data_IF_228761800423
#
_entry.id   IF_228761800423
#
_cell.length_a   1.000
_cell.length_b   1.000
_cell.length_c   1.000
_cell.angle_alpha   90.00
_cell.angle_beta   90.00
_cell.angle_gamma   90.00
#
_symmetry.space_group_name_H-M   'P 1'
#
loop_
_entity.id
_entity.type
_entity.pdbx_description
1 polymer ?
#
# COMPACT_ATOMS: atom_id res chain seq x y z
N UNK A 1 -13.15 -1.13 -6.24
CA UNK A 1 -11.43 -0.82 -6.26
C UNK A 1 -11.53 0.80 -6.05
N UNK A 2 -10.42 0.98 -4.66
CA UNK A 2 -10.17 2.88 -4.38
C UNK A 2 -10.10 3.89 -5.81
N UNK A 3 -9.10 3.29 -6.94
CA UNK A 3 -8.66 3.84 -7.80
C UNK A 3 -10.61 4.08 -9.09
N UNK A 4 -10.93 3.54 -8.44
CA UNK A 4 -12.71 4.07 -9.39
C UNK A 4 -13.07 5.04 -8.50
N UNK A 5 -12.85 5.32 -7.59
CA UNK A 5 -13.67 5.96 -6.43
C UNK A 5 -12.81 7.60 -6.24
N UNK A 6 -11.50 7.27 -6.92
CA UNK A 6 -11.00 8.35 -6.53
C UNK A 6 -9.67 8.72 -7.37
N UNK A 7 -9.59 8.12 -8.21
CA UNK A 7 -8.56 8.17 -9.41
C UNK A 7 -9.74 8.65 -10.92
N UNK A 8 -10.34 8.11 -11.55
CA UNK A 8 -10.92 8.16 -12.34
C UNK A 8 -12.04 9.42 -12.27
N UNK A 9 -12.26 9.46 -11.17
CA UNK A 9 -13.34 10.53 -11.31
C UNK A 9 -12.44 11.87 -11.42
N UNK A 10 -11.48 11.65 -10.54
CA UNK A 10 -10.52 13.19 -10.12
C UNK A 10 -9.94 13.06 -11.83
N UNK A 11 -9.85 12.16 -12.64
CA UNK A 11 -9.24 12.12 -14.18
C UNK A 11 -10.23 12.40 -15.04
N UNK A 12 -11.42 12.42 -14.59
CA UNK A 12 -12.36 13.03 -15.73
C UNK A 12 -12.44 14.26 -15.75
N UNK A 13 -12.64 15.48 -14.60
CA UNK A 13 -12.66 16.46 -14.52
C UNK A 13 -11.52 17.06 -14.90
N UNK A 14 -11.98 17.69 -15.99
CA UNK A 14 -11.59 18.45 -16.65
C UNK A 14 -10.67 19.81 -16.28
N UNK A 15 -10.61 20.19 -14.97
CA UNK A 15 -10.18 21.30 -14.17
C UNK A 15 -8.83 20.58 -13.30
N UNK A 16 -8.71 19.46 -13.16
CA UNK A 16 -8.07 18.63 -12.00
C UNK A 16 -6.30 18.70 -12.89
N UNK A 17 -5.63 19.69 -12.41
CA UNK A 17 -4.20 19.63 -12.65
C UNK A 17 -3.51 18.13 -12.38
N UNK A 18 -2.20 17.73 -12.93
CA UNK A 18 -1.74 16.47 -12.91
C UNK A 18 -1.19 16.33 -11.19
N UNK A 19 -1.00 17.07 -10.56
CA UNK A 19 -0.75 17.19 -8.94
C UNK A 19 -1.79 17.01 -8.21
N UNK A 20 -3.11 17.48 -8.49
CA UNK A 20 -3.94 17.18 -8.05
C UNK A 20 -4.58 15.90 -7.85
N UNK A 21 -4.15 14.71 -8.55
CA UNK A 21 -4.59 13.46 -8.75
C UNK A 21 -3.77 12.80 -7.93
N UNK A 22 -5.34 11.53 -6.89
CA UNK A 22 -4.85 10.88 -6.07
C UNK A 22 -3.92 9.88 -6.18
N UNK A 23 -2.79 10.05 -4.90
CA UNK A 23 -1.88 9.14 -5.49
C UNK A 23 -1.68 7.38 -5.13
N UNK A 24 -2.02 6.64 -5.66
CA UNK A 24 -2.44 5.33 -4.57
C UNK A 24 -1.34 4.95 -4.99
N UNK A 25 -0.88 4.01 -4.38
CA UNK A 25 0.68 2.43 -4.63
C UNK A 25 0.00 1.75 -3.38
N UNK A 26 0.46 0.87 -4.13
CA UNK A 26 -0.31 -0.56 -3.64
C UNK A 26 0.98 -1.94 -3.77
N UNK A 27 1.34 -2.27 -2.65
CA UNK A 27 2.23 -3.32 -2.24
C UNK A 27 1.69 -4.59 -2.32
N UNK A 28 2.22 -5.75 -2.78
CA UNK A 28 1.89 -7.17 -2.47
C UNK A 28 2.92 -8.08 -3.08
N UNK A 29 3.28 -9.17 -2.14
CA UNK A 29 3.78 -10.22 -2.70
C UNK A 29 3.80 -11.34 -3.80
N UNK A 30 2.45 -11.22 -4.10
CA UNK A 30 1.84 -11.96 -5.17
C UNK A 30 1.81 -11.06 -6.42
N UNK A 31 2.01 -10.76 -7.99
CA UNK A 31 1.70 -10.53 -8.91
C UNK A 31 0.35 -9.96 -8.57
N UNK A 32 0.05 -8.72 -9.33
CA UNK A 32 -1.54 -7.67 -9.17
C UNK A 32 -1.37 -7.57 -10.38
N UNK A 33 -2.66 -7.59 -11.11
CA UNK A 33 -3.60 -7.19 -12.35
C UNK A 33 -3.15 -5.79 -12.21
N UNK A 34 -2.82 -4.80 -13.61
CA UNK A 34 -2.84 -3.41 -13.43
C UNK A 34 -3.58 -2.82 -13.06
N UNK A 35 -3.63 -1.85 -12.16
CA UNK A 35 -4.84 -0.93 -12.43
C UNK A 35 -4.59 -0.33 -12.31
N UNK A 36 -5.40 0.62 -13.17
CA UNK A 36 -5.32 2.21 -13.72
C UNK A 36 -5.21 3.39 -12.67
N UNK A 37 -4.41 4.02 -12.78
CA UNK A 37 -4.24 5.28 -11.64
C UNK A 37 -3.60 4.54 -10.10
N UNK A 38 -2.83 3.83 -10.13
CA UNK A 38 -2.42 2.66 -9.13
C UNK A 38 -1.20 2.33 -9.63
N UNK A 39 0.09 2.74 -8.82
CA UNK A 39 1.77 2.47 -8.69
C UNK A 39 1.34 1.03 -8.06
N UNK A 40 1.36 -0.32 -8.94
CA UNK A 40 2.00 -1.28 -8.13
C UNK A 40 3.57 -1.81 -7.83
N UNK A 41 3.61 -2.16 -6.83
CA UNK A 41 5.21 -2.83 -6.62
C UNK A 41 4.58 -3.69 -6.02
N UNK A 42 5.65 -5.06 -6.42
CA UNK A 42 5.47 -6.46 -5.94
C UNK A 42 7.06 -6.47 -5.02
N UNK A 43 6.51 -7.00 -4.03
CA UNK A 43 7.73 -6.84 -2.97
C UNK A 43 7.19 -7.14 -1.49
N UNK A 44 7.86 -7.93 -0.58
CA UNK A 44 7.73 -8.38 0.17
C UNK A 44 7.83 -6.98 1.54
N UNK A 45 7.15 -6.67 1.75
CA UNK A 45 6.61 -5.68 3.20
C UNK A 45 7.64 -5.86 4.41
N UNK A 46 8.20 -6.47 4.58
CA UNK A 46 8.78 -7.08 5.74
C UNK A 46 10.68 -6.59 5.27
N UNK A 47 10.64 -6.59 3.76
CA UNK A 47 12.10 -5.76 3.37
C UNK A 47 12.65 -4.43 3.58
N UNK A 48 13.40 -4.50 3.90
CA UNK A 48 13.39 -2.85 3.71
C UNK A 48 13.91 -2.21 3.20
N UNK A 49 14.12 -2.94 1.66
CA UNK A 49 13.96 -2.34 0.42
C UNK A 49 12.94 -1.84 -0.65
N UNK A 50 11.91 -2.94 -0.02
CA UNK A 50 10.70 -2.77 -0.24
C UNK A 50 9.81 -1.65 0.09
N UNK A 51 10.14 -1.93 1.48
CA UNK A 51 10.14 0.32 2.32
C UNK A 51 10.66 1.33 1.55
N UNK A 52 11.42 1.17 1.29
CA UNK A 52 12.43 2.70 0.68
C UNK A 52 11.85 2.77 -0.61
N UNK A 53 11.86 1.64 -1.45
CA UNK A 53 10.77 1.81 -2.88
C UNK A 53 9.41 2.52 -2.70
N UNK A 54 8.80 2.02 -1.83
CA UNK A 54 7.50 2.87 -1.43
C UNK A 54 7.88 3.73 -0.98
N UNK A 55 8.53 4.57 0.05
CA UNK A 55 8.62 5.56 0.91
C UNK A 55 8.94 7.37 -0.55
N UNK A 56 10.11 6.61 -1.71
CA UNK A 56 10.53 6.84 -2.75
C UNK A 56 9.53 7.68 -3.81
N UNK A 57 8.46 6.74 -3.42
CA UNK A 57 6.81 6.83 -4.74
C UNK A 57 6.12 7.86 -4.07
N UNK A 58 6.50 8.50 -2.73
CA UNK A 58 5.80 9.39 -2.43
C UNK A 58 6.47 10.86 -2.32
N UNK A 59 7.57 11.01 -3.05
CA UNK A 59 9.05 11.74 -2.90
C UNK A 59 8.82 13.29 -1.69
N UNK A 60 8.60 12.52 -0.59
CA UNK A 60 8.41 13.04 0.62
C UNK A 60 7.44 13.65 1.14
N UNK A 61 6.00 13.65 0.12
CA UNK A 61 5.11 13.71 0.70
C UNK A 61 4.87 12.32 1.71
N UNK A 62 3.33 12.55 2.42
CA UNK A 62 2.97 11.63 3.75
C UNK A 62 1.80 11.23 2.97
N UNK A 63 1.41 9.90 3.22
CA UNK A 63 0.01 9.23 3.11
C UNK A 63 -1.06 9.83 3.73
N UNK A 64 -1.77 9.91 3.64
CA UNK A 64 -3.27 10.31 4.43
C UNK A 64 -3.95 9.37 4.84
N UNK A 65 -3.61 8.31 4.21
CA UNK A 65 -4.20 6.62 4.65
C UNK A 65 -3.63 5.65 4.00
N UNK A 66 -3.12 4.63 4.86
CA UNK A 66 -2.54 3.27 5.23
C UNK A 66 -3.86 2.24 5.40
N UNK A 67 -3.80 1.16 4.34
CA UNK A 67 -4.38 0.36 4.39
C UNK A 67 -3.72 -0.99 4.07
N UNK A 68 -3.97 -2.39 5.45
CA UNK A 68 -3.32 -3.53 5.29
C UNK A 68 -4.33 -4.22 5.25
N UNK A 69 -4.35 -5.27 4.16
CA UNK A 69 -5.35 -6.03 4.14
C UNK A 69 -4.69 -8.02 3.93
N UNK A 70 -3.64 -7.43 4.63
CA UNK A 70 -2.83 -9.00 4.72
C UNK A 70 -3.35 -9.85 6.17
N UNK A 71 -3.33 -11.32 5.20
CA UNK A 71 -3.33 -12.26 6.19
C UNK A 71 -2.60 -13.17 5.99
N UNK A 72 -1.80 -14.13 6.76
CA UNK A 72 -1.10 -15.25 6.43
C UNK A 72 -2.43 -16.59 5.81
N UNK A 73 -1.38 -17.65 5.47
CA UNK A 73 -2.30 -18.70 4.79
C UNK A 73 -2.52 -19.37 6.51
N UNK A 74 -4.05 -19.70 6.39
CA UNK A 74 -4.50 -20.87 8.02
C UNK A 74 -3.76 -21.96 7.69
N UNK A 75 -2.88 -22.47 8.97
CA UNK A 75 -2.55 -23.49 8.86
C UNK A 75 -3.06 -24.72 9.91
N UNK A 76 -4.20 -23.91 10.71
CA UNK A 76 -5.15 -24.93 11.03
C UNK A 76 -4.28 -24.65 12.76
N UNK A 77 -2.70 -24.61 12.94
CA UNK A 77 -1.76 -24.43 14.51
C UNK A 77 -2.13 -22.56 14.70
N UNK A 78 -3.46 -22.53 15.60
CA UNK A 78 -3.42 -21.54 15.72
C UNK A 78 -2.58 -20.29 16.15
N UNK A 79 -1.95 -20.63 17.20
CA UNK A 79 -0.79 -20.40 18.22
C UNK A 79 0.41 -19.37 16.83
N UNK A 80 0.59 -20.39 15.99
CA UNK A 80 1.61 -20.19 14.53
C UNK A 80 0.84 -19.12 13.83
N UNK A 81 -0.26 -19.39 13.54
CA UNK A 81 -1.27 -18.27 12.63
C UNK A 81 -0.99 -16.98 13.25
N UNK A 82 -1.13 -16.73 14.12
CA UNK A 82 -1.34 -15.67 15.54
C UNK A 82 0.27 -15.07 15.41
N UNK A 83 0.98 -16.13 15.63
CA UNK A 83 2.40 -15.40 15.61
C UNK A 83 2.91 -14.60 14.22
N UNK A 84 2.45 -15.28 13.05
CA UNK A 84 2.48 -14.75 11.64
C UNK A 84 1.90 -13.51 11.30
N UNK A 85 0.85 -13.54 11.84
CA UNK A 85 -0.30 -12.52 11.36
C UNK A 85 0.40 -11.37 12.35
N UNK A 86 1.22 -11.71 13.56
CA UNK A 86 1.55 -10.23 14.59
C UNK A 86 2.68 -9.69 13.90
N UNK A 87 3.86 -11.15 12.97
CA UNK A 87 4.50 -10.27 11.75
C UNK A 87 4.32 -9.15 11.36
N UNK A 88 3.09 -9.66 10.03
CA UNK A 88 2.83 -8.77 9.53
C UNK A 88 2.00 -7.71 9.83
N UNK A 89 1.59 -7.68 10.86
CA UNK A 89 0.86 -6.52 11.51
C UNK A 89 2.42 -5.20 11.90
N UNK A 90 3.17 -5.96 12.51
CA UNK A 90 4.29 -5.00 12.80
C UNK A 90 5.19 -4.60 11.73
N UNK A 91 5.40 -5.35 10.82
CA UNK A 91 5.57 -5.01 9.86
C UNK A 91 4.72 -3.47 8.31
N UNK A 92 3.42 -4.10 8.25
CA UNK A 92 3.07 -3.30 8.49
C UNK A 92 3.08 -1.50 9.04
N UNK A 93 2.74 -1.59 10.48
CA UNK A 93 3.40 -0.57 11.16
C UNK A 93 4.58 -0.01 11.10
N UNK A 94 5.52 -1.21 10.75
CA UNK A 94 6.99 -0.34 10.41
C UNK A 94 6.53 1.30 9.31
N UNK A 95 6.06 0.28 8.23
CA UNK A 95 5.99 1.15 7.03
C UNK A 95 5.01 1.98 7.51
N UNK A 96 4.07 2.12 7.67
CA UNK A 96 3.10 3.21 8.38
C UNK A 96 4.19 4.29 9.22
N UNK A 97 4.46 3.88 10.29
CA UNK A 97 5.18 5.33 10.72
C UNK A 97 6.41 5.59 9.95
N UNK A 98 6.84 5.57 8.36
CA UNK A 98 8.02 6.43 8.20
C UNK A 98 7.17 6.91 7.12
N UNK A 99 5.55 6.72 6.38
CA UNK A 99 4.57 7.27 5.50
C UNK A 99 4.01 7.85 5.89
N UNK A 100 2.75 7.46 6.89
CA UNK A 100 1.61 8.18 7.28
C UNK A 100 1.79 9.88 7.90
N UNK A 101 0.88 10.60 7.08
CA UNK A 101 0.57 11.82 8.15
C UNK A 101 0.70 12.08 9.51
N UNK A 102 0.99 13.16 10.17
CA UNK A 102 0.37 13.49 11.75
C UNK A 102 -0.80 13.78 11.78
#
# INVERSE_FOLDING_TARGET
>A
VLSRQLYLPAKSSAESKEGDLPLIVAIDLQPMAPIEGVIQVQGDITNARTAEVVIRHFDGCKADLVVCDGAPDVTGLHDMDEFVQSQLILAGLTIVTHILKE
#
